data_IF_816589097917
#
_entry.id   IF_816589097917
#
_cell.length_a   1.000
_cell.length_b   1.000
_cell.length_c   1.000
_cell.angle_alpha   90.00
_cell.angle_beta   90.00
_cell.angle_gamma   90.00
#
_symmetry.space_group_name_H-M   'P 1'
#
loop_
_entity.id
_entity.type
_entity.pdbx_description
1 polymer ?
#
# COMPACT_ATOMS: atom_id res chain seq x y z
N UNK A 1 -11.23 15.19 -11.16
CA UNK A 1 -10.81 13.55 -11.45
C UNK A 1 -9.66 13.76 -10.48
N UNK A 2 -8.36 15.17 -10.69
CA UNK A 2 -7.06 14.50 -10.41
C UNK A 2 -6.63 14.99 -8.81
N UNK A 3 -7.52 15.77 -8.34
CA UNK A 3 -7.41 15.80 -6.83
C UNK A 3 -7.99 15.02 -6.14
N UNK A 4 -8.79 13.76 -6.17
CA UNK A 4 -9.33 12.70 -5.37
C UNK A 4 -7.73 11.62 -5.57
N UNK A 5 -7.41 11.73 -6.75
CA UNK A 5 -6.22 10.87 -6.87
C UNK A 5 -4.89 11.59 -6.10
N UNK A 6 -5.00 12.44 -5.63
CA UNK A 6 -4.04 13.23 -5.34
C UNK A 6 -4.06 13.52 -3.65
N UNK A 7 -4.99 12.83 -3.09
CA UNK A 7 -5.53 13.02 -1.69
C UNK A 7 -5.28 11.23 -1.26
N UNK A 8 -5.90 10.50 -2.42
CA UNK A 8 -5.76 9.34 -2.14
C UNK A 8 -4.18 8.47 -1.69
N UNK A 9 -3.04 9.39 -2.41
CA UNK A 9 -1.46 9.00 -2.50
C UNK A 9 -1.11 9.27 -1.42
N UNK A 10 -1.83 10.84 -0.60
CA UNK A 10 -1.01 11.53 0.61
C UNK A 10 -2.12 10.51 2.09
N UNK A 11 -3.15 10.37 1.91
CA UNK A 11 -4.33 9.37 2.68
C UNK A 11 -3.84 7.89 3.15
N UNK A 12 -3.75 7.71 1.74
CA UNK A 12 -3.48 5.90 1.61
C UNK A 12 -4.86 5.31 1.44
N UNK A 13 -5.00 4.34 0.36
CA UNK A 13 -6.49 3.28 0.71
C UNK A 13 -6.39 2.97 1.63
N UNK A 14 -7.75 2.66 2.01
CA UNK A 14 -8.23 1.42 2.94
C UNK A 14 -8.93 0.22 2.16
N UNK A 15 -8.45 -0.96 2.89
CA UNK A 15 -8.97 -2.28 2.44
C UNK A 15 -9.29 -2.97 3.26
N UNK A 16 -10.84 -3.05 3.44
CA UNK A 16 -11.39 -4.03 4.67
C UNK A 16 -11.34 -5.52 4.57
N UNK A 17 -11.63 -6.29 5.74
CA UNK A 17 -11.27 -7.32 5.48
C UNK A 17 -12.71 -8.67 5.97
N UNK A 18 -12.82 -8.51 5.34
CA UNK A 18 -14.90 -9.27 5.60
C UNK A 18 -14.68 -10.85 6.00
N UNK A 19 -15.30 -11.31 6.58
CA UNK A 19 -15.17 -12.79 6.58
C UNK A 19 -15.92 -13.17 7.92
N UNK A 20 -16.24 -14.57 7.85
CA UNK A 20 -17.09 -15.66 8.65
C UNK A 20 -15.66 -15.14 10.14
N UNK A 21 -16.93 -15.70 11.33
CA UNK A 21 -16.03 -15.93 12.52
C UNK A 21 -15.36 -17.42 12.27
N UNK A 22 -13.98 -17.09 13.07
CA UNK A 22 -12.96 -18.27 12.74
C UNK A 22 -12.30 -18.65 10.75
N UNK A 23 -12.90 -17.78 10.24
CA UNK A 23 -12.28 -17.79 8.70
C UNK A 23 -10.93 -17.27 8.51
N UNK A 24 -9.64 -17.01 9.91
CA UNK A 24 -8.81 -16.91 9.79
C UNK A 24 -8.02 -15.62 9.37
N UNK A 25 -9.31 -14.22 9.59
CA UNK A 25 -8.82 -13.10 8.86
C UNK A 25 -7.81 -12.74 9.75
N UNK A 26 -7.30 -12.66 11.40
CA UNK A 26 -6.34 -11.92 11.90
C UNK A 26 -5.08 -13.14 11.43
N UNK A 27 -5.26 -14.30 11.30
CA UNK A 27 -3.99 -15.20 11.22
C UNK A 27 -3.18 -14.39 9.66
N UNK A 28 -4.32 -14.07 9.08
CA UNK A 28 -4.38 -13.74 7.49
C UNK A 28 -3.32 -12.60 7.61
N UNK A 29 -3.64 -11.37 7.81
CA UNK A 29 -3.45 -9.81 8.36
C UNK A 29 -1.75 -10.36 8.99
N UNK A 30 -1.90 -10.79 10.38
CA UNK A 30 -0.84 -11.05 10.73
C UNK A 30 0.75 -11.84 9.78
N UNK A 31 -0.05 -12.78 9.21
CA UNK A 31 0.57 -14.18 7.91
C UNK A 31 1.48 -11.90 6.46
N UNK A 32 0.37 -11.65 6.49
CA UNK A 32 0.69 -10.11 5.21
C UNK A 32 1.55 -9.35 5.99
N UNK A 33 1.73 -9.00 7.66
CA UNK A 33 2.33 -8.12 7.97
C UNK A 33 3.85 -8.50 8.16
N UNK A 34 4.01 -10.14 8.83
CA UNK A 34 5.50 -10.52 8.83
C UNK A 34 6.18 -10.74 7.84
N UNK A 35 6.03 -11.30 6.15
CA UNK A 35 6.90 -11.06 5.73
C UNK A 35 7.69 -9.60 5.44
N UNK A 36 7.14 -8.79 5.61
CA UNK A 36 7.65 -7.33 5.20
C UNK A 36 6.87 -5.59 5.81
N UNK A 37 6.31 -5.73 6.85
CA UNK A 37 6.28 -4.86 7.56
C UNK A 37 7.08 -3.47 7.46
N UNK A 38 7.02 -2.35 6.55
CA UNK A 38 7.74 -1.28 6.63
C UNK A 38 7.66 -0.37 7.99
N UNK A 39 6.38 0.02 8.81
CA UNK A 39 6.31 0.59 9.71
C UNK A 39 4.76 -0.67 10.29
N UNK A 40 4.95 -0.82 11.22
CA UNK A 40 3.79 -1.26 12.21
C UNK A 40 3.57 -0.34 13.63
N UNK A 41 2.78 0.47 13.46
CA UNK A 41 2.14 1.57 14.55
C UNK A 41 1.06 0.79 15.76
N UNK A 42 1.83 -0.15 16.56
CA UNK A 42 0.96 0.14 17.54
C UNK A 42 1.03 0.88 18.59
N UNK A 43 0.45 1.88 18.21
CA UNK A 43 -0.04 2.85 19.33
C UNK A 43 -0.41 2.46 20.60
N UNK A 44 0.65 1.89 21.33
CA UNK A 44 0.57 1.72 22.87
C UNK A 44 -0.05 2.21 23.38
N UNK A 45 -1.74 2.08 23.83
CA UNK A 45 -2.19 2.99 24.92
C UNK A 45 -3.71 2.94 24.80
N UNK A 46 -4.59 1.85 24.34
CA UNK A 46 -5.82 2.19 24.11
C UNK A 46 -6.23 0.43 23.62
N UNK A 47 -7.31 -0.43 25.04
CA UNK A 47 -7.08 -1.46 24.95
C UNK A 47 -8.20 -2.29 24.16
N UNK A 48 -8.92 -1.57 23.55
CA UNK A 48 -10.21 -1.48 22.34
C UNK A 48 -10.04 -1.72 21.29
N UNK A 49 -9.12 -1.22 20.62
CA UNK A 49 -8.98 -0.90 19.21
C UNK A 49 -8.91 -1.70 18.17
N UNK A 50 -9.31 -1.80 16.98
CA UNK A 50 -9.98 -2.66 15.80
C UNK A 50 -7.81 -2.60 15.39
N UNK A 51 -7.84 -4.12 14.62
CA UNK A 51 -6.29 -4.32 14.43
C UNK A 51 -6.42 -3.63 12.86
N UNK A 52 -6.18 -2.43 12.34
CA UNK A 52 -5.09 -1.96 11.41
C UNK A 52 -3.90 -2.25 11.22
N UNK A 53 -3.51 -2.92 10.02
CA UNK A 53 -2.42 -3.09 9.44
C UNK A 53 -2.18 -1.91 8.51
N UNK A 54 -1.03 -1.35 8.54
CA UNK A 54 -0.61 -0.30 7.64
C UNK A 54 0.68 -1.23 6.43
N UNK A 55 0.53 -1.25 5.07
CA UNK A 55 0.99 -2.09 4.22
C UNK A 55 2.00 -1.13 3.57
N UNK A 56 2.81 -1.07 2.54
CA UNK A 56 3.33 -0.81 1.51
C UNK A 56 3.16 -1.62 0.10
N UNK A 57 2.19 -1.38 -0.53
CA UNK A 57 1.74 -2.28 -1.78
C UNK A 57 2.57 -1.26 -2.66
N UNK A 58 3.72 -1.78 -3.59
CA UNK A 58 4.23 -1.50 -4.61
C UNK A 58 4.26 0.05 -4.30
N UNK A 59 4.53 0.63 -3.36
CA UNK A 59 4.71 2.24 -3.38
C UNK A 59 3.15 2.64 -2.77
N UNK A 60 2.40 2.43 -2.85
CA UNK A 60 1.03 2.69 -2.45
C UNK A 60 1.06 2.10 -0.98
N UNK A 61 0.76 3.47 0.41
CA UNK A 61 0.17 3.24 1.28
C UNK A 61 -0.76 2.53 1.65
N UNK A 62 -1.46 1.55 2.39
CA UNK A 62 -2.46 0.81 2.17
C UNK A 62 -2.75 0.36 3.80
N UNK A 63 -3.81 0.49 4.21
CA UNK A 63 -4.47 0.35 5.55
C UNK A 63 -4.88 -0.89 5.21
N UNK A 64 -4.68 -1.92 5.85
CA UNK A 64 -5.66 -3.28 5.72
C UNK A 64 -6.85 -3.23 7.54
N UNK A 65 -7.71 -2.74 6.97
CA UNK A 65 -8.50 -3.40 8.61
C UNK A 65 -9.74 -3.72 8.57
N UNK A 66 -8.78 -5.23 9.50
CA UNK A 66 -9.70 -6.18 9.70
C UNK A 66 -10.77 -6.27 10.95
N UNK A 67 -11.81 -6.54 9.96
CA UNK A 67 -13.30 -6.07 10.81
C UNK A 67 -13.26 -7.35 11.94
N UNK A 68 -13.12 -8.15 12.32
CA UNK A 68 -13.24 -8.82 13.18
C UNK A 68 -12.02 -8.86 14.66
N UNK A 69 -11.20 -8.24 14.26
CA UNK A 69 -9.96 -8.05 15.25
C UNK A 69 -10.70 -7.82 16.91
N UNK A 70 -12.24 -7.35 17.10
CA UNK A 70 -12.67 -7.58 18.09
C UNK A 70 -12.88 -9.21 19.27
N UNK A 71 -11.88 -9.18 19.78
CA UNK A 71 -11.37 -10.93 20.22
C UNK A 71 -13.16 -10.94 21.20
N UNK A 72 -13.77 -12.22 20.60
CA UNK A 72 -14.33 -12.75 22.05
C UNK A 72 -14.59 -12.01 23.17
N UNK A 73 -15.54 -11.00 23.41
CA UNK A 73 -15.97 -10.80 24.52
C UNK A 73 -17.34 -10.27 24.06
N UNK A 74 -18.68 -11.37 25.17
CA UNK A 74 -19.47 -10.50 25.34
C UNK A 74 -20.79 -10.84 24.45
N UNK A 75 -21.91 -11.15 24.28
CA UNK A 75 -22.81 -11.16 23.31
C UNK A 75 -23.57 -9.50 22.41
N UNK A 76 -23.43 -8.55 23.40
CA UNK A 76 -23.59 -6.89 23.40
C UNK A 76 -22.79 -6.44 22.62
N UNK A 77 -21.38 -6.87 22.66
CA UNK A 77 -20.24 -6.04 21.67
C UNK A 77 -20.05 -6.62 20.28
N UNK A 78 -20.89 -7.43 19.84
CA UNK A 78 -20.36 -8.06 18.93
C UNK A 78 -21.53 -7.35 17.80
N UNK A 79 -22.76 -7.02 18.26
CA UNK A 79 -23.66 -6.45 17.10
C UNK A 79 -22.88 -5.15 16.99
N UNK A 80 -22.31 -3.99 17.81
CA UNK A 80 -21.67 -2.81 17.14
C UNK A 80 -20.77 -3.34 16.42
N UNK A 81 -19.69 -4.40 16.58
CA UNK A 81 -18.32 -4.57 15.93
C UNK A 81 -18.71 -5.36 14.67
N UNK A 82 -20.09 -5.75 14.25
CA UNK A 82 -20.53 -5.80 12.89
C UNK A 82 -20.91 -5.04 12.15
N UNK A 83 -21.49 -4.19 13.05
CA UNK A 83 -22.06 -2.36 12.46
C UNK A 83 -20.83 -1.36 12.39
N UNK A 84 -19.65 -1.53 12.51
CA UNK A 84 -18.72 -0.41 12.42
C UNK A 84 -17.74 -1.85 11.18
N UNK A 85 -17.63 -2.63 11.33
CA UNK A 85 -16.99 -3.62 10.20
C UNK A 85 -17.88 -3.08 8.94
N UNK A 86 -19.24 -3.47 8.67
CA UNK A 86 -19.91 -3.07 7.78
C UNK A 86 -19.75 -1.58 7.38
N UNK A 87 -20.32 -0.42 8.22
CA UNK A 87 -19.22 0.35 7.69
C UNK A 87 -18.11 0.90 7.16
N UNK A 88 -16.94 0.25 7.33
CA UNK A 88 -15.48 0.58 7.10
C UNK A 88 -15.62 -0.18 5.37
N UNK A 89 -16.42 -1.44 5.73
CA UNK A 89 -16.35 -2.40 3.75
C UNK A 89 -17.06 -1.14 3.35
N UNK A 90 -18.29 -0.50 3.61
CA UNK A 90 -18.81 0.44 2.78
C UNK A 90 -17.86 1.78 2.07
N UNK A 91 -16.71 2.25 3.15
CA UNK A 91 -16.06 3.35 3.14
C UNK A 91 -14.73 2.45 2.06
N UNK A 92 -14.50 1.46 2.43
CA UNK A 92 -12.97 1.26 1.86
C UNK A 92 -13.08 1.34 0.23
N UNK A 93 -12.02 1.05 0.04
CA UNK A 93 -12.10 1.11 -2.01
C UNK A 93 -11.35 -0.46 -2.40
N UNK A 94 -11.51 -1.14 -1.54
CA UNK A 94 -11.08 -2.68 -1.35
C UNK A 94 -11.47 -3.44 -0.58
N UNK A 95 -12.67 -4.43 -0.83
CA UNK A 95 -13.33 -5.47 0.31
C UNK A 95 -12.58 -6.58 -0.25
N UNK A 96 -12.43 -7.34 0.92
CA UNK A 96 -11.27 -8.47 1.31
C UNK A 96 -12.35 -9.72 1.78
N UNK A 97 -13.24 -10.52 0.74
CA UNK A 97 -13.80 -11.48 0.98
C UNK A 97 -13.02 -12.76 2.09
N UNK A 98 -13.37 -13.07 3.11
CA UNK A 98 -12.33 -14.09 3.34
C UNK A 98 -13.24 -15.38 4.03
N UNK A 99 -13.39 -16.63 3.34
CA UNK A 99 -13.88 -17.51 3.51
C UNK A 99 -12.95 -18.71 4.15
N UNK A 100 -13.41 -19.77 4.87
CA UNK A 100 -12.57 -20.86 4.90
C UNK A 100 -13.11 -22.42 4.66
N UNK A 101 -11.79 -23.07 3.71
CA UNK A 101 -11.96 -24.29 3.10
C UNK A 101 -12.90 -25.22 3.98
N UNK A 102 -12.71 -25.04 5.25
CA UNK A 102 -13.46 -26.36 6.17
C UNK A 102 -14.89 -25.85 6.61
N UNK A 103 -15.26 -25.22 6.43
CA UNK A 103 -16.49 -24.37 6.48
C UNK A 103 -17.50 -24.26 5.48
N UNK A 104 -18.77 -23.83 5.51
CA UNK A 104 -19.45 -23.39 4.33
C UNK A 104 -19.77 -22.02 4.34
N UNK A 105 -19.42 -21.76 2.99
CA UNK A 105 -19.75 -19.92 3.28
C UNK A 105 -21.34 -19.58 3.73
N UNK A 106 -20.99 -17.98 4.89
CA UNK A 106 -22.47 -18.04 5.65
C UNK A 106 -22.55 -17.15 4.38
N UNK A 107 -24.10 -16.31 4.57
CA UNK A 107 -24.96 -15.56 3.90
C UNK A 107 -24.59 -14.17 4.02
N UNK A 108 -23.93 -13.52 5.57
CA UNK A 108 -23.05 -12.60 5.78
C UNK A 108 -22.21 -11.74 4.88
N UNK A 109 -20.88 -12.41 4.62
CA UNK A 109 -19.93 -12.64 4.36
C UNK A 109 -20.29 -12.71 2.30
N UNK A 110 -20.92 -14.41 2.16
CA UNK A 110 -21.75 -13.71 0.92
C UNK A 110 -21.53 -12.28 0.37
N UNK A 111 -22.96 -11.86 0.82
CA UNK A 111 -23.24 -10.59 0.63
C UNK A 111 -22.20 -9.26 0.61
N UNK A 112 -21.00 -9.65 0.82
CA UNK A 112 -20.16 -8.88 0.12
C UNK A 112 -19.78 -8.91 -1.21
N UNK A 113 -19.98 -10.19 -1.21
CA UNK A 113 -19.47 -10.54 -2.60
C UNK A 113 -20.08 -9.99 -3.85
N UNK A 114 -19.02 -9.69 -4.57
CA UNK A 114 -19.29 -9.05 -5.80
C UNK A 114 -18.26 -8.74 -6.53
N UNK A 115 -18.32 -8.09 -7.87
CA UNK A 115 -17.42 -7.39 -9.19
C UNK A 115 -16.13 -6.83 -8.64
N UNK A 116 -16.15 -5.61 -7.64
CA UNK A 116 -15.42 -5.44 -6.89
C UNK A 116 -14.58 -5.75 -5.60
N UNK A 117 -14.72 -7.14 -5.14
CA UNK A 117 -14.52 -7.85 -4.03
C UNK A 117 -13.41 -8.72 -4.44
N UNK A 118 -12.17 -8.59 -3.70
CA UNK A 118 -11.21 -9.87 -4.04
C UNK A 118 -11.58 -10.96 -2.78
N UNK A 119 -11.84 -11.78 -3.40
CA UNK A 119 -12.56 -13.16 -3.02
C UNK A 119 -11.54 -14.30 -2.04
N UNK A 120 -11.45 -14.58 -1.29
CA UNK A 120 -10.27 -15.64 -0.37
C UNK A 120 -10.76 -16.47 0.42
N UNK A 121 -10.25 -17.78 -0.28
CA UNK A 121 -10.42 -19.20 0.73
C UNK A 121 -9.09 -19.33 1.65
N UNK A 122 -9.38 -19.40 2.80
CA UNK A 122 -7.62 -19.49 3.73
C UNK A 122 -8.13 -20.92 4.08
N UNK A 123 -7.34 -21.61 4.87
CA UNK A 123 -7.41 -23.10 5.13
C UNK A 123 -7.43 -24.07 4.60
N UNK A 124 -6.66 -23.54 2.83
CA UNK A 124 -6.48 -24.53 1.93
C UNK A 124 -5.60 -25.86 2.18
N UNK A 125 -4.61 -25.48 3.31
CA UNK A 125 -4.14 -26.99 4.30
C UNK A 125 -4.90 -27.50 4.30
N UNK A 126 -6.12 -27.29 4.72
CA UNK A 126 -7.31 -28.46 5.46
C UNK A 126 -8.02 -28.84 4.51
N UNK A 127 -8.54 -28.21 4.11
CA UNK A 127 -9.69 -28.66 2.41
C UNK A 127 -9.32 -28.23 1.01
N UNK A 128 -10.23 -28.79 0.10
CA UNK A 128 -9.92 -28.17 -1.21
C UNK A 128 -10.85 -26.84 -1.17
N UNK A 129 -10.05 -25.71 -1.58
CA UNK A 129 -11.00 -24.53 -1.74
C UNK A 129 -11.56 -24.47 -3.30
N UNK A 130 -12.47 -24.15 -3.18
CA UNK A 130 -13.53 -23.49 -4.44
C UNK A 130 -13.17 -22.82 -5.43
N UNK A 131 -12.88 -23.00 -6.57
CA UNK A 131 -12.18 -21.72 -7.58
C UNK A 131 -13.08 -20.72 -7.41
N UNK A 132 -14.49 -20.72 -7.42
CA UNK A 132 -15.24 -19.44 -6.97
C UNK A 132 -16.51 -19.50 -6.11
N UNK A 133 -17.15 -18.16 -5.23
CA UNK A 133 -17.73 -18.50 -4.43
C UNK A 133 -18.65 -16.88 -5.06
N UNK A 134 -20.12 -17.16 -4.99
CA UNK A 134 -20.67 -16.28 -5.44
C UNK A 134 -20.75 -15.73 -6.77
N UNK A 135 -20.16 -16.85 -7.51
CA UNK A 135 -20.03 -16.39 -8.91
C UNK A 135 -18.46 -15.64 -9.20
N UNK A 136 -17.99 -15.71 -8.48
CA UNK A 136 -16.38 -14.46 -8.40
C UNK A 136 -15.67 -15.56 -8.14
N UNK A 137 -14.57 -15.67 -8.73
CA UNK A 137 -12.88 -16.08 -8.60
C UNK A 137 -12.18 -15.74 -7.30
N UNK A 138 -12.07 -17.42 -7.12
CA UNK A 138 -11.93 -17.21 -5.34
C UNK A 138 -10.05 -17.44 -5.56
N UNK A 139 -9.09 -16.94 -4.51
CA UNK A 139 -8.01 -17.29 -4.25
C UNK A 139 -7.84 -18.34 -3.13
N UNK A 140 -7.22 -18.86 -3.40
CA UNK A 140 -7.10 -19.68 -2.49
C UNK A 140 -5.58 -19.83 -1.29
N UNK A 141 -5.53 -19.35 -0.18
CA UNK A 141 -4.36 -19.39 0.37
C UNK A 141 -4.43 -20.25 1.73
N UNK A 142 -3.53 -20.18 2.87
CA UNK A 142 -3.66 -20.86 3.73
C UNK A 142 -2.37 -19.20 4.47
N UNK A 143 -3.09 -18.81 5.94
CA UNK A 143 -2.06 -18.07 6.47
C UNK A 143 -1.46 -18.99 7.90
N UNK A 144 -1.46 -20.57 7.40
CA UNK A 144 -0.76 -21.59 8.26
C UNK A 144 0.79 -21.47 7.71
N UNK A 145 0.48 -21.87 6.94
CA UNK A 145 1.73 -22.53 6.02
C UNK A 145 2.53 -21.34 5.05
N UNK A 146 2.06 -20.64 4.09
CA UNK A 146 2.08 -19.71 3.64
C UNK A 146 1.61 -19.57 2.27
N UNK A 147 0.73 -21.08 1.69
CA UNK A 147 0.69 -20.89 0.28
C UNK A 147 -0.94 -19.77 -0.02
N UNK A 148 -0.24 -19.54 -1.51
CA UNK A 148 -1.02 -18.25 -2.16
C UNK A 148 -1.10 -16.94 -1.45
N UNK A 149 -0.11 -16.87 -0.23
CA UNK A 149 0.38 -15.30 0.37
C UNK A 149 1.19 -14.41 -0.86
N UNK A 150 1.88 -15.50 -1.78
CA UNK A 150 3.01 -14.46 -2.68
C UNK A 150 1.96 -13.92 -3.74
N UNK A 151 0.43 -14.79 -3.93
CA UNK A 151 -0.12 -14.59 -5.00
C UNK A 151 -1.12 -13.40 -4.73
N UNK A 152 -1.57 -13.43 -3.50
CA UNK A 152 -2.01 -12.22 -2.41
C UNK A 152 -1.76 -10.98 -2.67
N UNK A 153 -0.19 -10.75 -1.90
CA UNK A 153 0.02 -10.05 -2.25
C UNK A 153 0.35 -9.17 -3.35
N UNK A 154 0.49 -9.81 -4.83
CA UNK A 154 0.31 -9.63 -6.14
C UNK A 154 -0.78 -9.34 -6.29
N UNK A 155 -2.10 -9.40 -6.11
CA UNK A 155 -3.25 -9.09 -6.13
C UNK A 155 -3.59 -7.76 -5.65
N UNK A 156 -3.31 -7.64 -4.24
CA UNK A 156 -3.51 -6.43 -3.22
C UNK A 156 -2.84 -5.04 -4.20
N UNK A 157 -1.17 -5.58 -4.30
CA UNK A 157 -0.67 -4.27 -4.89
C UNK A 157 -1.38 -3.86 -6.58
N UNK A 158 -1.91 -5.33 -7.40
CA UNK A 158 -2.46 -4.64 -8.75
C UNK A 158 -3.60 -3.93 -8.56
N UNK A 159 -4.21 -4.14 -7.23
CA UNK A 159 -5.58 -3.40 -6.99
C UNK A 159 -5.44 -2.33 -6.38
N UNK A 160 -4.06 -1.92 -5.59
CA UNK A 160 -3.83 -0.31 -5.23
C UNK A 160 -3.11 0.27 -6.05
N UNK A 161 -2.43 0.05 -6.79
CA UNK A 161 -2.20 0.53 -8.31
C UNK A 161 -3.15 0.97 -9.23
N UNK A 162 -4.48 0.31 -9.70
CA UNK A 162 -5.49 0.28 -10.21
C UNK A 162 -6.47 1.41 -9.59
N UNK A 163 -6.53 1.53 -8.39
CA UNK A 163 -7.34 2.38 -7.30
C UNK A 163 -6.80 3.74 -7.43
N UNK A 164 -5.50 3.97 -7.47
CA UNK A 164 -4.89 5.04 -7.39
C UNK A 164 -4.44 5.84 -9.17
N UNK A 165 -4.69 4.83 -10.14
CA UNK A 165 -4.71 5.08 -11.21
C UNK A 165 -2.88 4.98 -11.71
N UNK A 166 -2.53 4.47 -11.06
CA UNK A 166 -0.68 3.94 -11.07
C UNK A 166 -0.55 3.00 -11.80
N UNK A 167 -1.17 1.96 -12.19
CA UNK A 167 -1.42 0.89 -13.04
C UNK A 167 -2.03 1.30 -14.81
N UNK A 168 -2.26 2.28 -14.59
CA UNK A 168 -2.29 2.98 -16.39
C UNK A 168 -0.91 3.45 -16.61
N UNK A 169 -0.11 2.27 -17.37
CA UNK A 169 1.14 3.05 -17.60
C UNK A 169 1.05 4.14 -18.16
N UNK A 170 2.32 4.88 -17.41
CA UNK A 170 2.95 6.81 -17.78
C UNK A 170 2.38 7.43 -16.83
N UNK A 171 2.54 7.53 -15.35
CA UNK A 171 2.43 8.74 -14.85
C UNK A 171 3.08 8.79 -13.35
N UNK A 172 4.06 8.20 -13.29
CA UNK A 172 5.00 8.36 -12.02
C UNK A 172 5.74 9.74 -12.01
N UNK A 173 5.00 10.79 -12.20
CA UNK A 173 5.56 12.61 -12.29
C UNK A 173 4.38 13.18 -12.18
N UNK A 174 4.33 13.65 -11.27
CA UNK A 174 3.33 15.00 -10.77
C UNK A 174 3.61 15.53 -12.04
N UNK A 175 2.83 16.66 -12.82
CA UNK A 175 3.37 17.64 -13.91
C UNK A 175 4.42 18.27 -13.43
N UNK A 176 4.53 18.70 -11.84
CA UNK A 176 6.04 19.83 -11.37
C UNK A 176 7.05 18.54 -11.01
N UNK A 177 6.86 17.01 -10.96
CA UNK A 177 7.50 16.43 -10.91
C UNK A 177 8.68 15.59 -12.21
N UNK A 178 7.48 15.64 -13.43
CA UNK A 178 8.11 15.87 -14.92
C UNK A 178 8.77 16.90 -15.35
N UNK A 179 8.56 18.00 -14.89
CA UNK A 179 9.27 19.42 -14.86
C UNK A 179 10.32 18.74 -14.42
N UNK A 180 10.70 18.92 -13.06
CA UNK A 180 12.28 18.51 -12.00
C UNK A 180 13.14 17.61 -12.75
N UNK A 181 12.12 16.49 -12.86
CA UNK A 181 13.36 15.61 -13.83
C UNK A 181 13.81 15.78 -15.25
N UNK A 182 12.57 16.28 -15.90
CA UNK A 182 13.20 16.49 -17.44
C UNK A 182 14.03 17.86 -17.29
N UNK A 183 13.64 18.67 -16.42
CA UNK A 183 14.82 19.54 -16.26
C UNK A 183 16.61 19.13 -15.58
N UNK A 184 16.58 18.35 -14.83
CA UNK A 184 17.47 18.12 -14.82
C UNK A 184 18.10 16.87 -15.15
N UNK A 185 17.48 16.21 -16.37
CA UNK A 185 17.93 15.34 -17.25
C UNK A 185 18.78 16.31 -18.59
N UNK A 186 17.89 16.99 -18.50
CA UNK A 186 18.43 18.48 -19.58
C UNK A 186 19.62 18.79 -19.49
N UNK A 187 19.75 19.06 -18.19
CA UNK A 187 20.92 19.97 -17.10
C UNK A 187 22.21 19.30 -17.15
N UNK A 188 21.77 17.61 -16.59
CA UNK A 188 22.94 16.29 -16.92
C UNK A 188 23.76 16.08 -18.22
N UNK A 189 22.58 16.18 -19.45
CA UNK A 189 23.36 15.86 -20.80
C UNK A 189 23.97 16.99 -21.65
N UNK A 190 23.42 18.28 -20.84
CA UNK A 190 24.49 19.59 -20.71
C UNK A 190 25.88 19.54 -20.21
N UNK A 191 25.87 19.16 -18.75
CA UNK A 191 26.77 18.66 -18.25
C UNK A 191 28.22 18.06 -19.05
N UNK A 192 27.66 17.10 -19.26
CA UNK A 192 28.11 15.84 -20.20
C UNK A 192 28.86 16.61 -21.38
N UNK A 193 28.43 17.83 -22.01
CA UNK A 193 28.87 18.55 -23.52
C UNK A 193 29.85 19.63 -22.77
N UNK A 194 29.78 19.97 -21.45
CA UNK A 194 29.97 20.92 -21.53
C UNK A 194 31.70 21.34 -20.87
N UNK A 195 32.61 22.22 -21.56
CA UNK A 195 33.84 22.35 -21.22
C UNK A 195 33.91 23.93 -20.88
N UNK A 196 34.39 25.20 -20.30
CA UNK A 196 35.53 24.59 -19.37
C UNK A 196 34.68 23.94 -18.00
N UNK A 197 35.28 23.27 -17.32
CA UNK A 197 35.23 22.61 -15.91
C UNK A 197 33.89 23.34 -15.10
N UNK A 198 33.72 24.61 -15.05
CA UNK A 198 33.21 25.91 -14.55
C UNK A 198 31.54 25.75 -14.85
N UNK A 199 31.69 25.03 -16.06
CA UNK A 199 30.49 25.10 -16.98
C UNK A 199 30.23 23.80 -16.93
N UNK A 200 30.44 22.77 -16.21
CA UNK A 200 30.62 21.87 -15.82
C UNK A 200 29.80 21.71 -14.58
N UNK A 201 30.30 22.37 -13.48
CA UNK A 201 30.28 22.49 -12.03
C UNK A 201 28.66 23.27 -12.14
N UNK A 202 28.30 24.20 -13.06
CA UNK A 202 27.13 24.83 -12.40
C UNK A 202 26.33 24.31 -13.23
N UNK A 203 26.19 23.06 -14.73
CA UNK A 203 24.88 22.27 -14.82
C UNK A 203 25.01 20.80 -13.83
N UNK A 204 25.82 20.92 -13.14
CA UNK A 204 25.98 19.13 -11.90
C UNK A 204 24.87 20.01 -10.91
N UNK A 205 25.40 21.62 -10.49
CA UNK A 205 24.74 22.74 -9.35
C UNK A 205 23.12 22.95 -9.18
N UNK A 206 22.88 23.26 -11.03
CA UNK A 206 21.44 23.15 -11.50
C UNK A 206 20.52 21.63 -11.22
N UNK A 207 21.69 20.73 -11.92
CA UNK A 207 20.60 19.53 -11.84
C UNK A 207 20.30 19.14 -10.50
N UNK A 208 21.30 18.92 -9.36
CA UNK A 208 21.01 18.59 -7.50
C UNK A 208 20.32 19.81 -7.39
N UNK A 209 19.89 20.77 -7.95
CA UNK A 209 18.54 21.49 -7.53
C UNK A 209 17.52 21.40 -8.08
N UNK A 210 17.30 21.14 -9.36
CA UNK A 210 16.27 20.33 -10.10
C UNK A 210 15.78 19.05 -9.09
N UNK A 211 16.83 18.32 -8.49
CA UNK A 211 15.95 17.59 -7.58
C UNK A 211 16.04 17.36 -6.60
N UNK A 212 16.73 18.31 -5.85
CA UNK A 212 15.77 18.96 -4.42
C UNK A 212 14.96 19.27 -4.66
N UNK A 213 13.77 19.82 -5.56
CA UNK A 213 12.95 19.96 -5.55
C UNK A 213 11.87 19.09 -6.04
N UNK A 214 12.47 18.11 -5.66
CA UNK A 214 11.40 16.63 -5.79
C UNK A 214 10.92 15.96 -4.12
N UNK A 215 12.60 16.30 -3.43
CA UNK A 215 12.89 15.76 -2.30
C UNK A 215 11.78 16.89 -0.92
N UNK A 216 12.27 18.25 -1.21
CA UNK A 216 11.74 19.29 -0.59
C UNK A 216 12.65 19.17 0.83
N UNK A 217 13.90 18.57 0.17
CA UNK A 217 15.21 18.95 0.77
C UNK A 217 16.58 18.84 0.11
N UNK A 218 17.23 20.13 0.18
CA UNK A 218 18.32 20.63 0.09
C UNK A 218 17.93 22.21 -0.34
N UNK A 219 18.25 22.90 1.02
CA UNK A 219 18.88 24.26 1.30
C UNK A 219 20.12 24.37 0.09
N UNK A 220 20.41 25.73 -0.17
CA UNK A 220 21.39 26.32 -1.12
C UNK A 220 22.54 26.16 -0.20
N UNK A 221 22.74 25.79 1.50
CA UNK A 221 23.71 25.73 1.45
C UNK A 221 24.06 24.50 1.59
N UNK A 222 23.49 22.97 1.69
CA UNK A 222 24.21 21.66 1.13
C UNK A 222 24.93 21.60 0.05
N UNK A 223 24.28 21.84 -0.68
CA UNK A 223 24.93 21.89 -2.33
C UNK A 223 26.42 22.31 -2.60
N UNK A 224 26.40 23.66 -1.33
CA UNK A 224 28.03 24.29 -1.56
C UNK A 224 28.82 23.44 -0.81
N UNK A 225 28.18 22.63 0.38
CA UNK A 225 29.02 21.48 0.86
C UNK A 225 29.60 20.25 -0.26
N UNK A 226 28.54 20.28 -0.59
CA UNK A 226 29.21 19.09 -1.74
C UNK A 226 30.12 19.62 -3.00
N UNK A 227 29.72 20.65 -3.73
CA UNK A 227 30.81 21.25 -4.58
C UNK A 227 32.13 21.81 -3.71
N UNK A 228 32.29 21.87 -3.05
CA UNK A 228 33.23 23.02 -2.16
C UNK A 228 34.20 21.55 -1.53
N UNK A 229 33.51 20.57 -1.04
CA UNK A 229 34.10 19.59 -0.25
C UNK A 229 35.70 18.77 -1.54
N UNK A 230 35.60 18.80 -2.76
CA UNK A 230 36.52 18.41 -3.70
C UNK A 230 37.68 19.70 -3.90
N UNK A 231 37.46 20.87 -3.75
CA UNK A 231 37.73 22.25 -4.00
C UNK A 231 39.25 22.11 -2.91
N UNK A 232 40.22 21.34 -3.31
CA UNK A 232 41.56 21.94 -2.07
C UNK A 232 41.65 23.65 -2.54
N UNK A 233 41.53 24.16 -1.41
CA UNK A 233 42.09 25.35 -1.45
C UNK A 233 43.22 25.32 -0.28
N UNK A 234 44.24 25.31 -1.05
CA UNK A 234 45.33 24.78 -0.57
C UNK A 234 46.65 25.27 -1.31
N UNK A 235 46.89 26.37 -1.56
CA UNK A 235 48.32 27.45 -1.36
C UNK A 235 47.56 28.80 -2.51
#
# INVERSE_FOLDING_TARGET
ADARRGELLREGLVFAIIGAPNAGKSSLLNALIGREAAIVSARAGTTRDIVEARLDLAGVPVTLSDTAGLREASDEIEAEGIKRAERRAEEAQLVITVFAADQRPDAETLHWVGPQSLVLVNKCDLAAAPDHIGGVAALAVSARDGTGLAALRQRLAEAALHLTGAGQGNQLTRPRHRAALTEAVALLAEATKAHPPELTAEALRAALFALGRLTGRIGVEEILDIVFRDFCIGK
#
